data_IF_919164457970
#
_entry.id   IF_919164457970
#
_cell.length_a   1.000
_cell.length_b   1.000
_cell.length_c   1.000
_cell.angle_alpha   90.00
_cell.angle_beta   90.00
_cell.angle_gamma   90.00
#
_symmetry.space_group_name_H-M   'P 1'
#
loop_
_entity.id
_entity.type
_entity.pdbx_description
1 polymer ?
#
# COMPACT_ATOMS: atom_id res chain seq x y z
N UNK A 1 0.57 4.89 38.39
CA UNK A 1 -0.47 6.13 38.58
C UNK A 1 -0.27 6.78 37.27
N UNK A 2 -1.34 6.47 36.54
CA UNK A 2 -1.25 7.00 35.10
C UNK A 2 -1.84 8.30 35.04
N UNK A 3 -1.57 9.30 34.73
CA UNK A 3 -1.96 10.68 34.78
C UNK A 3 -2.87 10.85 33.21
N UNK A 4 -4.27 11.09 33.38
CA UNK A 4 -4.92 11.25 32.30
C UNK A 4 -4.62 12.07 31.20
N UNK A 5 -4.57 11.63 30.15
CA UNK A 5 -4.21 13.01 28.97
C UNK A 5 -4.65 14.21 29.12
N UNK A 6 -6.09 14.06 29.70
CA UNK A 6 -7.22 15.69 29.43
C UNK A 6 -6.48 16.42 30.45
N UNK A 7 -5.26 16.40 31.61
CA UNK A 7 -4.75 17.41 32.42
C UNK A 7 -3.36 17.61 31.90
N UNK A 8 -2.96 17.20 30.70
CA UNK A 8 -1.53 17.38 29.53
C UNK A 8 -2.16 18.44 28.92
N UNK A 9 -3.54 18.20 28.18
CA UNK A 9 -4.03 18.82 27.22
C UNK A 9 -4.58 20.44 27.64
N UNK A 10 -5.12 20.68 28.96
CA UNK A 10 -5.27 21.67 29.62
C UNK A 10 -4.02 22.46 29.61
N UNK A 11 -2.66 21.77 30.29
CA UNK A 11 -1.62 22.22 30.46
C UNK A 11 -0.86 23.16 29.72
N UNK A 12 -0.97 22.81 28.51
CA UNK A 12 -0.37 23.32 27.45
C UNK A 12 -1.12 24.85 26.74
N UNK A 13 -2.51 24.34 26.54
CA UNK A 13 -3.60 25.69 26.37
C UNK A 13 -3.38 26.72 26.87
N UNK A 14 -3.02 26.76 28.52
CA UNK A 14 -2.89 27.54 29.10
C UNK A 14 -1.43 28.38 29.15
N UNK A 15 -0.30 27.62 28.75
CA UNK A 15 0.81 28.16 28.38
C UNK A 15 0.70 28.82 27.33
N UNK A 16 0.17 28.58 26.16
CA UNK A 16 -0.32 29.45 24.78
C UNK A 16 -1.12 30.67 25.41
N UNK A 17 -2.03 30.75 26.37
CA UNK A 17 -2.91 31.31 26.25
C UNK A 17 -1.93 32.57 27.00
N UNK A 18 -0.81 32.23 27.82
CA UNK A 18 -0.26 33.29 28.76
C UNK A 18 0.93 33.67 27.80
N UNK A 19 1.21 33.04 26.53
CA UNK A 19 2.15 33.53 25.67
C UNK A 19 1.71 34.49 24.51
N UNK A 20 0.08 34.59 24.17
CA UNK A 20 -0.60 35.23 23.49
C UNK A 20 -0.52 36.57 24.20
N UNK A 21 -0.87 36.18 25.75
CA UNK A 21 -1.45 37.29 26.56
C UNK A 21 -0.23 39.25 26.75
N UNK A 22 0.96 37.47 26.66
CA UNK A 22 2.86 38.54 27.07
C UNK A 22 2.73 39.44 25.84
N UNK A 23 2.47 38.55 24.37
CA UNK A 23 2.90 39.17 23.09
C UNK A 23 1.88 40.21 22.70
N UNK A 24 0.99 40.37 23.43
CA UNK A 24 -0.07 41.32 23.42
C UNK A 24 0.07 42.67 23.82
N UNK A 25 0.65 42.56 25.39
CA UNK A 25 0.99 43.40 25.99
C UNK A 25 2.23 43.94 25.39
N UNK A 26 3.11 43.31 24.88
CA UNK A 26 4.78 43.55 24.15
C UNK A 26 4.86 44.33 23.19
N UNK A 27 3.74 44.29 22.31
CA UNK A 27 3.38 44.86 20.97
C UNK A 27 2.69 46.09 20.79
N UNK A 28 1.81 46.90 22.03
CA UNK A 28 1.38 47.55 22.15
C UNK A 28 0.40 48.14 21.16
N UNK A 29 -0.56 47.02 20.95
CA UNK A 29 -1.09 47.64 19.81
C UNK A 29 -2.81 47.64 20.32
N UNK A 30 -3.02 48.58 18.95
CA UNK A 30 -4.78 48.83 19.40
C UNK A 30 -5.67 47.71 19.88
N UNK A 31 -6.85 47.79 20.06
CA UNK A 31 -7.96 46.30 20.75
C UNK A 31 -8.36 46.25 19.03
N UNK A 32 -8.17 46.80 18.16
CA UNK A 32 -9.01 46.65 16.57
C UNK A 32 -8.05 46.00 16.18
N UNK A 33 -6.93 46.02 15.97
CA UNK A 33 -5.99 45.02 15.44
C UNK A 33 -5.55 43.76 15.96
N UNK A 34 -5.62 43.67 17.88
CA UNK A 34 -5.50 42.59 18.29
C UNK A 34 -6.70 41.93 18.03
N UNK A 35 -7.87 41.81 17.87
CA UNK A 35 -9.56 41.63 17.26
C UNK A 35 -9.16 41.23 16.09
N UNK A 36 -8.24 41.77 14.50
CA UNK A 36 -8.08 41.20 13.62
C UNK A 36 -7.02 39.85 13.88
N UNK A 37 -5.94 39.99 14.12
CA UNK A 37 -4.88 38.58 14.65
C UNK A 37 -5.63 37.57 15.12
N UNK A 38 -6.92 37.69 16.20
CA UNK A 38 -7.29 36.82 16.80
C UNK A 38 -8.02 35.77 16.05
N UNK A 39 -8.88 36.82 15.88
CA UNK A 39 -9.83 36.16 14.44
C UNK A 39 -9.53 35.42 13.12
N UNK A 40 -8.47 35.62 12.97
CA UNK A 40 -7.55 34.84 11.83
C UNK A 40 -6.95 33.48 12.63
N UNK A 41 -6.39 33.92 13.83
CA UNK A 41 -6.03 32.46 14.72
C UNK A 41 -6.90 31.40 14.50
N UNK A 42 -8.10 32.19 14.80
CA UNK A 42 -9.53 30.84 14.93
C UNK A 42 -9.45 30.73 13.57
N UNK A 43 -9.91 31.49 12.38
CA UNK A 43 -10.33 31.08 11.26
C UNK A 43 -9.64 30.12 11.10
N UNK A 44 -7.89 29.70 11.04
CA UNK A 44 -7.26 28.71 10.64
C UNK A 44 -7.35 27.91 11.20
N UNK A 45 -7.17 27.82 12.58
CA UNK A 45 -7.66 26.56 13.79
C UNK A 45 -8.90 25.77 13.06
N UNK A 46 -9.97 26.52 12.54
CA UNK A 46 -11.42 26.05 12.40
C UNK A 46 -10.33 24.93 10.89
N UNK A 47 -10.33 25.73 9.97
CA UNK A 47 -9.61 25.66 8.73
C UNK A 47 -8.80 23.87 9.19
N UNK A 48 -8.12 24.24 9.75
CA UNK A 48 -7.41 22.69 9.98
C UNK A 48 -8.34 21.52 11.03
N UNK A 49 -8.89 21.93 11.61
CA UNK A 49 -10.31 21.17 11.86
C UNK A 49 -10.59 20.22 10.72
N UNK A 50 -11.55 21.45 9.75
CA UNK A 50 -12.20 21.07 9.02
C UNK A 50 -11.39 19.72 8.02
N UNK A 51 -10.31 20.33 7.65
CA UNK A 51 -9.52 19.33 6.91
C UNK A 51 -9.18 18.05 7.56
N UNK A 52 -8.93 18.34 8.86
CA UNK A 52 -9.04 16.63 9.35
C UNK A 52 -10.09 16.14 9.39
N UNK A 53 -11.06 16.73 9.66
CA UNK A 53 -12.59 16.11 9.41
C UNK A 53 -12.54 15.28 8.08
N UNK A 54 -12.65 15.93 6.87
CA UNK A 54 -13.19 15.90 6.18
C UNK A 54 -12.08 14.30 5.13
N UNK A 55 -10.41 15.06 5.74
CA UNK A 55 -9.90 14.02 5.28
C UNK A 55 -10.10 12.42 6.30
N UNK A 56 -10.64 12.65 7.15
CA UNK A 56 -10.70 11.24 8.26
C UNK A 56 -12.02 10.54 7.54
N UNK A 57 -13.39 11.52 6.77
CA UNK A 57 -14.62 10.99 5.95
C UNK A 57 -13.93 10.51 4.81
N UNK A 58 -12.89 11.00 4.13
CA UNK A 58 -12.64 10.39 2.88
C UNK A 58 -12.02 9.37 2.85
N UNK A 59 -10.64 9.01 3.67
CA UNK A 59 -9.82 8.09 4.24
C UNK A 59 -10.43 7.03 5.41
N UNK A 60 -11.85 6.76 5.34
CA UNK A 60 -11.93 5.58 5.83
C UNK A 60 -11.20 4.29 5.75
N UNK A 61 -9.59 4.68 6.38
CA UNK A 61 -8.73 3.46 7.17
C UNK A 61 -9.80 2.64 7.78
N UNK A 62 -10.17 1.51 7.46
CA UNK A 62 -10.49 0.53 8.13
C UNK A 62 -9.36 -0.08 9.11
N UNK A 63 -8.59 0.24 9.98
CA UNK A 63 -8.28 0.01 10.82
C UNK A 63 -8.76 -0.91 11.75
N UNK A 64 -8.73 -2.30 11.09
CA UNK A 64 -9.56 -3.61 12.29
C UNK A 64 -8.62 -4.17 13.38
N UNK A 65 -8.23 -3.53 13.86
CA UNK A 65 -6.94 -3.68 15.11
C UNK A 65 -8.01 -4.32 16.39
N UNK A 66 -9.07 -5.74 15.85
CA UNK A 66 -8.86 -6.96 16.64
C UNK A 66 -9.10 -7.88 15.66
N UNK A 67 -8.06 -8.94 14.89
CA UNK A 67 -8.27 -10.31 15.07
C UNK A 67 -7.17 -10.61 16.13
N UNK A 68 -7.49 -11.13 17.07
CA UNK A 68 -7.15 -12.30 18.03
C UNK A 68 -7.17 -13.50 16.38
N UNK A 69 -5.92 -14.30 16.52
CA UNK A 69 -6.00 -15.38 15.88
C UNK A 69 -6.23 -16.89 16.43
N UNK A 70 -7.42 -16.99 16.64
CA UNK A 70 -8.15 -17.92 17.08
C UNK A 70 -7.81 -18.92 15.72
N UNK A 71 -6.97 -19.70 15.69
CA UNK A 71 -6.49 -21.09 15.08
C UNK A 71 -5.45 -21.91 15.36
N UNK A 72 -5.46 -22.35 16.22
CA UNK A 72 -4.09 -23.54 16.91
C UNK A 72 -4.50 -25.08 15.81
N UNK A 73 -3.60 -25.02 15.26
CA UNK A 73 -3.39 -26.34 14.41
C UNK A 73 -2.60 -27.37 14.90
N UNK A 74 -2.97 -27.97 15.75
CA UNK A 74 -1.83 -29.38 15.97
C UNK A 74 -1.44 -30.32 15.08
N UNK A 75 -0.37 -30.20 14.40
CA UNK A 75 -0.46 -30.94 13.96
C UNK A 75 0.42 -32.09 14.47
N UNK A 76 0.11 -33.59 13.59
CA UNK A 76 1.27 -34.56 13.90
C UNK A 76 2.25 -34.58 12.74
N UNK A 77 3.23 -35.00 13.47
CA UNK A 77 4.30 -35.30 13.30
C UNK A 77 4.44 -36.21 12.24
N UNK A 78 5.03 -36.34 10.89
CA UNK A 78 5.03 -37.50 10.33
C UNK A 78 6.48 -36.92 9.48
N UNK A 79 7.72 -37.46 9.78
CA UNK A 79 8.96 -37.27 9.20
C UNK A 79 8.50 -37.98 7.46
N UNK A 80 9.23 -37.23 6.19
CA UNK A 80 9.87 -37.46 5.26
C UNK A 80 10.53 -36.22 4.78
N UNK A 81 12.08 -36.70 4.87
CA UNK A 81 13.29 -36.17 3.73
C UNK A 81 13.21 -35.14 2.51
N UNK A 82 14.10 -34.69 3.11
CA UNK A 82 15.52 -33.44 2.05
C UNK A 82 14.85 -33.35 1.15
N UNK A 83 14.41 -32.38 0.55
CA UNK A 83 15.40 -31.26 -0.71
C UNK A 83 15.42 -29.61 -0.33
N UNK A 84 16.69 -29.22 -0.35
CA UNK A 84 17.36 -27.98 0.05
C UNK A 84 16.69 -26.92 -0.58
N UNK A 85 15.25 -25.95 -0.27
CA UNK A 85 14.82 -24.75 -0.94
C UNK A 85 15.36 -23.59 0.60
N UNK A 86 16.14 -22.91 -0.06
CA UNK A 86 16.06 -21.28 0.82
C UNK A 86 14.46 -20.77 0.98
N UNK A 87 13.97 -21.76 2.61
CA UNK A 87 13.22 -20.31 2.79
C UNK A 87 13.32 -19.17 3.27
N UNK A 88 13.58 -17.85 2.59
CA UNK A 88 13.03 -16.36 3.65
C UNK A 88 11.77 -16.61 3.68
N UNK A 89 11.82 -16.18 4.89
CA UNK A 89 10.44 -16.40 5.92
C UNK A 89 9.48 -14.62 5.59
N UNK A 90 8.67 -15.08 4.66
CA UNK A 90 7.69 -14.28 4.68
C UNK A 90 6.20 -15.36 4.18
N UNK A 91 5.33 -15.01 5.38
CA UNK A 91 4.73 -15.50 5.83
C UNK A 91 3.39 -14.95 4.83
N UNK A 92 3.22 -15.01 3.72
CA UNK A 92 2.61 -14.43 2.18
C UNK A 92 1.25 -15.70 1.93
N UNK A 93 0.14 -15.46 2.79
CA UNK A 93 -0.65 -16.43 2.34
C UNK A 93 -1.00 -17.15 0.71
N UNK A 94 -0.73 -18.31 0.62
CA UNK A 94 -0.81 -18.66 -1.17
C UNK A 94 -1.99 -18.48 -1.72
N UNK A 95 -2.01 -18.07 -2.79
CA UNK A 95 -3.08 -16.99 -3.75
C UNK A 95 -3.99 -18.01 -4.65
N UNK A 96 -3.30 -19.56 -4.53
CA UNK A 96 -4.10 -20.41 -5.33
C UNK A 96 -5.30 -20.83 -5.26
N UNK A 97 -5.43 -20.59 -4.22
CA UNK A 97 -6.66 -21.37 -4.01
C UNK A 97 -8.00 -19.85 -4.05
N UNK A 98 -7.31 -18.70 -4.33
CA UNK A 98 -8.67 -17.48 -3.85
C UNK A 98 -8.46 -17.33 -5.40
N UNK A 99 -7.95 -17.79 -6.50
CA UNK A 99 -7.76 -17.98 -8.21
C UNK A 99 -9.15 -18.15 -8.66
N UNK A 100 -9.45 -19.28 -8.40
CA UNK A 100 -10.77 -19.81 -8.76
C UNK A 100 -11.90 -18.65 -8.06
N UNK A 101 -12.34 -18.19 -7.49
CA UNK A 101 -12.90 -17.21 -6.92
C UNK A 101 -13.14 -15.55 -7.49
N UNK A 102 -11.82 -15.52 -7.78
CA UNK A 102 -11.71 -13.78 -7.60
C UNK A 102 -12.36 -13.19 -9.34
N UNK A 103 -12.64 -12.60 -8.98
CA UNK A 103 -13.44 -11.58 -9.79
C UNK A 103 -12.64 -10.71 -10.84
N UNK A 104 -13.48 -10.86 -12.22
CA UNK A 104 -12.49 -10.17 -13.40
C UNK A 104 -12.64 -8.46 -13.52
N UNK A 105 -14.09 -8.22 -13.08
CA UNK A 105 -14.32 -6.86 -12.85
C UNK A 105 -13.56 -6.24 -11.54
N UNK A 106 -13.25 -6.75 -10.22
CA UNK A 106 -12.72 -6.17 -9.34
C UNK A 106 -10.75 -6.45 -9.84
N UNK A 107 -10.61 -7.03 -10.70
CA UNK A 107 -9.29 -7.27 -11.30
C UNK A 107 -9.21 -5.68 -11.90
N UNK A 108 -10.25 -5.87 -13.07
CA UNK A 108 -9.66 -4.32 -13.90
C UNK A 108 -9.67 -3.25 -13.08
N UNK A 109 -10.47 -2.98 -11.86
CA UNK A 109 -10.90 -1.87 -10.78
C UNK A 109 -9.43 -1.72 -10.38
N UNK A 110 -8.91 -2.51 -9.96
CA UNK A 110 -7.15 -2.73 -9.07
C UNK A 110 -6.38 -2.44 -10.55
N UNK A 111 -6.45 -3.02 -11.70
CA UNK A 111 -5.68 -2.85 -12.68
C UNK A 111 -5.55 -1.01 -13.12
N UNK A 112 -6.51 -0.49 -12.90
CA UNK A 112 -6.45 1.12 -12.40
C UNK A 112 -5.42 1.70 -11.93
N UNK A 113 -5.31 1.46 -10.98
CA UNK A 113 -3.63 1.89 -10.18
C UNK A 113 -2.11 1.55 -10.85
N UNK A 114 -2.21 0.48 -11.79
CA UNK A 114 -1.04 -0.09 -12.96
C UNK A 114 -0.99 0.37 -13.73
N UNK A 115 -2.28 0.54 -14.92
CA UNK A 115 -2.33 1.27 -15.95
C UNK A 115 -2.13 2.61 -16.17
N UNK A 116 -1.01 3.20 -14.72
CA UNK A 116 -1.07 4.58 -14.94
C UNK A 116 0.38 4.67 -15.71
N UNK A 117 1.44 3.64 -15.16
CA UNK A 117 3.09 2.80 -15.72
C UNK A 117 3.01 1.74 -16.93
N UNK A 118 1.85 1.17 -17.18
CA UNK A 118 1.86 -0.65 -17.58
C UNK A 118 0.71 -0.15 -18.52
N UNK A 119 1.03 -0.76 -20.13
CA UNK A 119 0.10 -1.06 -21.26
C UNK A 119 0.12 -2.33 -20.65
N UNK A 120 -1.03 -2.94 -21.17
CA UNK A 120 -1.58 -4.37 -21.03
C UNK A 120 -1.92 -4.96 -22.15
N UNK A 121 -2.05 -4.50 -23.51
CA UNK A 121 -2.76 -4.92 -24.95
C UNK A 121 -1.38 -5.41 -25.82
N UNK A 122 -1.50 -6.55 -26.59
CA UNK A 122 -0.98 -7.17 -27.47
C UNK A 122 -0.20 -5.97 -28.45
N UNK A 123 1.14 -5.77 -28.76
CA UNK A 123 1.73 -4.81 -29.32
C UNK A 123 1.93 -3.40 -28.86
N UNK A 124 1.40 -3.20 -27.50
CA UNK A 124 1.50 -1.95 -27.05
C UNK A 124 3.13 -1.80 -26.78
N UNK A 125 3.70 0.01 -26.43
CA UNK A 125 4.76 -0.23 -26.20
C UNK A 125 5.24 -0.21 -24.66
N UNK A 126 6.02 -0.03 -23.68
CA UNK A 126 6.43 -0.23 -22.98
C UNK A 126 5.91 1.20 -22.46
N UNK A 127 5.58 1.69 -21.31
CA UNK A 127 5.37 2.97 -20.29
C UNK A 127 7.08 2.96 -19.51
N UNK A 128 5.85 3.43 -18.76
CA UNK A 128 7.32 4.44 -17.29
C UNK A 128 7.93 2.58 -17.25
N UNK A 129 6.80 1.65 -16.91
CA UNK A 129 7.17 0.47 -16.62
C UNK A 129 6.72 -0.89 -17.75
N UNK A 130 7.15 -1.65 -18.34
CA UNK A 130 6.99 -3.13 -18.99
C UNK A 130 5.48 -3.32 -19.33
N UNK A 131 5.69 -3.50 -20.98
CA UNK A 131 3.91 -4.13 -21.10
C UNK A 131 3.40 -5.25 -20.31
N UNK A 132 2.78 -5.47 -19.66
CA UNK A 132 2.37 -6.51 -18.70
C UNK A 132 1.50 -7.83 -20.36
N UNK A 133 1.27 -7.60 -21.35
CA UNK A 133 0.97 -8.81 -22.17
C UNK A 133 1.87 -10.00 -21.91
N UNK A 134 1.00 -10.97 -21.89
CA UNK A 134 1.45 -12.49 -21.59
C UNK A 134 2.79 -12.65 -20.17
N UNK A 135 1.75 -11.97 -19.20
CA UNK A 135 2.52 -11.45 -17.95
C UNK A 135 2.68 -13.03 -17.38
N UNK A 136 1.98 -13.87 -17.38
CA UNK A 136 1.59 -15.41 -16.35
C UNK A 136 2.92 -16.67 -16.81
N UNK A 137 3.52 -16.62 -16.54
CA UNK A 137 5.19 -17.36 -16.76
C UNK A 137 5.65 -17.13 -17.62
N UNK A 138 5.83 -15.72 -17.54
CA UNK A 138 6.32 -14.88 -18.90
C UNK A 138 7.88 -14.68 -17.81
N UNK A 139 9.58 -14.82 -18.06
CA UNK A 139 10.57 -15.15 -17.65
C UNK A 139 10.54 -13.19 -17.35
N UNK A 140 11.26 -13.32 -16.29
CA UNK A 140 11.26 -12.11 -15.55
C UNK A 140 12.37 -10.98 -16.04
N UNK A 141 12.32 -9.60 -16.54
CA UNK A 141 12.84 -9.06 -17.54
C UNK A 141 13.14 -9.05 -18.79
N UNK A 142 12.07 -10.06 -19.31
CA UNK A 142 12.62 -10.57 -20.91
C UNK A 142 11.86 -9.06 -22.03
N UNK A 143 11.02 -8.57 -21.38
CA UNK A 143 10.50 -7.58 -22.16
C UNK A 143 11.57 -6.66 -23.08
N UNK A 144 11.83 -6.78 -24.44
CA UNK A 144 13.09 -6.28 -25.27
C UNK A 144 13.05 -4.39 -25.21
N UNK A 145 12.11 -3.84 -25.11
CA UNK A 145 11.85 -2.70 -25.17
C UNK A 145 12.17 -2.10 -24.17
N UNK A 146 12.19 -2.19 -22.96
CA UNK A 146 12.00 -1.89 -21.39
C UNK A 146 13.21 -1.80 -20.81
N UNK A 147 14.00 -0.91 -20.24
CA UNK A 147 15.10 -1.22 -19.32
C UNK A 147 15.14 -1.04 -17.81
N UNK A 148 15.62 -2.62 -17.56
CA UNK A 148 15.33 -3.21 -16.39
C UNK A 148 16.30 -2.61 -15.51
N UNK A 149 15.76 -2.72 -14.17
CA UNK A 149 16.90 -2.52 -12.59
C UNK A 149 17.99 -3.65 -12.82
N UNK A 150 18.88 -3.66 -12.37
CA UNK A 150 19.86 -4.73 -12.10
C UNK A 150 19.25 -5.74 -11.14
N UNK A 151 18.79 -5.14 -10.33
CA UNK A 151 18.16 -6.12 -8.84
C UNK A 151 16.95 -7.20 -10.11
N UNK A 152 16.32 -6.77 -10.69
CA UNK A 152 14.94 -7.56 -11.57
C UNK A 152 15.90 -8.51 -12.58
N UNK A 153 16.35 -7.87 -13.15
CA UNK A 153 17.69 -8.27 -13.97
C UNK A 153 18.06 -9.87 -13.89
N UNK A 154 18.46 -9.22 -12.50
CA UNK A 154 19.61 -10.78 -11.80
C UNK A 154 18.48 -11.88 -10.74
N UNK A 155 17.02 -11.09 -10.73
CA UNK A 155 15.92 -11.90 -9.99
C UNK A 155 15.73 -12.78 -10.87
N UNK A 156 15.95 -13.85 -10.90
CA UNK A 156 16.02 -15.60 -12.18
C UNK A 156 14.56 -15.90 -11.89
N UNK A 157 13.76 -16.71 -12.77
CA UNK A 157 12.81 -17.03 -13.16
C UNK A 157 11.48 -17.08 -13.64
N UNK A 158 10.58 -17.03 -13.30
CA UNK A 158 9.41 -16.58 -14.09
C UNK A 158 8.45 -16.10 -13.38
N UNK A 159 7.50 -15.13 -14.06
CA UNK A 159 6.59 -14.57 -12.85
C UNK A 159 5.15 -15.51 -12.71
N UNK A 160 4.96 -16.52 -12.28
CA UNK A 160 4.28 -17.52 -11.65
C UNK A 160 2.99 -16.83 -10.67
N UNK A 161 1.65 -17.31 -10.49
CA UNK A 161 0.70 -16.84 -10.03
C UNK A 161 1.52 -16.42 -8.52
N UNK A 162 2.36 -17.06 -8.06
CA UNK A 162 3.21 -17.28 -6.47
C UNK A 162 3.91 -15.84 -6.32
N UNK A 163 4.70 -15.83 -7.07
CA UNK A 163 6.01 -14.74 -7.72
C UNK A 163 4.74 -13.73 -7.53
N UNK A 164 4.19 -13.26 -8.38
CA UNK A 164 2.98 -12.42 -8.48
C UNK A 164 2.87 -11.80 -7.30
N UNK A 165 1.99 -12.70 -6.54
CA UNK A 165 1.65 -12.14 -5.55
C UNK A 165 2.29 -11.88 -4.05
N UNK A 166 3.77 -12.33 -4.26
CA UNK A 166 4.72 -11.91 -3.26
C UNK A 166 5.24 -10.82 -3.92
N UNK A 167 5.55 -10.23 -5.06
CA UNK A 167 5.76 -8.94 -5.53
C UNK A 167 4.74 -8.03 -5.44
N UNK A 168 3.63 -7.92 -6.15
CA UNK A 168 2.57 -7.32 -5.63
C UNK A 168 1.94 -6.85 -4.67
N UNK A 169 2.64 -7.93 -3.51
CA UNK A 169 2.49 -7.26 -1.44
C UNK A 169 2.77 -6.39 -1.81
N UNK A 170 4.24 -6.12 -1.93
CA UNK A 170 5.38 -5.49 -1.47
C UNK A 170 7.07 -5.39 -2.49
N UNK A 171 6.68 -4.88 -3.50
CA UNK A 171 7.44 -4.84 -4.66
C UNK A 171 9.33 -4.18 -3.97
N UNK A 172 9.33 -3.68 -3.28
CA UNK A 172 10.74 -2.75 -2.99
C UNK A 172 11.12 -3.96 -1.87
N UNK A 173 10.60 -4.66 -0.97
CA UNK A 173 10.94 -5.79 0.13
C UNK A 173 11.18 -6.64 -1.20
N UNK A 174 10.58 -7.51 -2.11
CA UNK A 174 10.37 -8.80 -2.32
C UNK A 174 11.83 -8.60 -3.21
N UNK A 175 11.79 -7.40 -4.01
CA UNK A 175 12.87 -7.34 -4.99
C UNK A 175 13.51 -5.90 -4.55
N UNK A 176 14.61 -6.05 -3.29
CA UNK A 176 15.63 -5.24 -3.40
C UNK A 176 16.02 -4.24 -4.58
N UNK A 177 15.61 -2.81 -4.55
CA UNK A 177 16.60 -2.23 -5.92
C UNK A 177 15.74 -1.92 -6.94
N UNK A 178 14.47 -2.80 -6.72
CA UNK A 178 13.90 -2.74 -8.04
C UNK A 178 13.59 -0.73 -8.50
N UNK A 179 13.41 -0.85 -9.80
CA UNK A 179 12.62 0.63 -10.20
C UNK A 179 11.35 0.67 -9.90
N UNK A 180 10.38 -0.11 -9.81
CA UNK A 180 9.31 -0.23 -9.95
C UNK A 180 8.42 0.50 -8.30
N UNK A 181 8.17 1.83 -8.63
CA UNK A 181 7.75 2.76 -7.15
C UNK A 181 6.46 2.63 -6.78
N UNK A 182 5.99 1.10 -6.40
CA UNK A 182 4.61 0.97 -6.34
C UNK A 182 4.63 0.88 -4.58
N UNK A 183 3.21 0.88 -3.82
CA UNK A 183 3.39 0.80 -2.34
C UNK A 183 3.04 -1.06 -2.30
N UNK A 184 2.53 -1.12 -3.00
CA UNK A 184 2.14 -2.82 -2.87
C UNK A 184 0.35 -2.94 -2.83
N UNK A 185 0.00 -4.02 -3.32
CA UNK A 185 -1.48 -4.29 -2.28
C UNK A 185 -1.56 -5.46 -1.37
N UNK A 186 -1.95 -5.04 -0.15
CA UNK A 186 -1.21 -5.66 0.91
C UNK A 186 -2.97 -6.70 1.41
N UNK A 187 -3.73 -6.36 0.73
CA UNK A 187 -5.43 -7.57 0.68
C UNK A 187 -4.73 -8.48 -0.60
N UNK A 188 -5.07 -9.82 -0.52
CA UNK A 188 -4.73 -10.75 -1.13
C UNK A 188 -5.78 -11.20 -1.97
N UNK A 189 -6.98 -10.57 -1.85
CA UNK A 189 -8.05 -10.76 -2.62
C UNK A 189 -8.02 -10.12 -4.10
N UNK A 190 -7.31 -8.45 -3.21
CA UNK A 190 -6.88 -7.65 -4.72
C UNK A 190 -6.05 -8.31 -5.43
N UNK A 191 -5.03 -8.62 -4.84
CA UNK A 191 -3.95 -9.35 -5.56
C UNK A 191 -4.62 -10.30 -6.30
N UNK A 192 -5.68 -11.76 -5.86
CA UNK A 192 -6.04 -12.88 -6.87
C UNK A 192 -6.99 -12.11 -7.87
N UNK A 193 -7.43 -11.21 -7.69
CA UNK A 193 -8.63 -10.31 -8.80
C UNK A 193 -7.69 -9.78 -10.00
N UNK A 194 -6.28 -8.76 -9.57
CA UNK A 194 -5.63 -8.23 -10.20
C UNK A 194 -4.96 -9.82 -10.80
N UNK A 195 -4.31 -10.53 -10.23
CA UNK A 195 -3.40 -11.56 -11.08
C UNK A 195 -4.52 -12.19 -12.15
N UNK A 196 -5.97 -12.64 -11.86
CA UNK A 196 -6.73 -13.33 -12.50
C UNK A 196 -7.09 -12.72 -14.07
N UNK A 197 -6.98 -11.23 -13.75
CA UNK A 197 -7.63 -10.10 -14.52
C UNK A 197 -6.25 -9.79 -15.96
N UNK A 198 -5.04 -10.61 -14.80
CA UNK A 198 -3.52 -10.43 -16.06
C UNK A 198 -3.84 -11.26 -17.06
N UNK A 199 -3.98 -12.40 -16.27
CA UNK A 199 -4.13 -14.04 -16.83
C UNK A 199 -4.86 -13.72 -18.10
N UNK A 200 -6.39 -13.15 -18.17
CA UNK A 200 -6.69 -12.94 -19.70
C UNK A 200 -6.30 -12.20 -20.66
N UNK A 201 -5.43 -11.57 -20.35
CA UNK A 201 -4.56 -10.87 -22.05
C UNK A 201 -3.16 -11.49 -21.90
N UNK A 202 -3.55 -12.72 -22.27
CA UNK A 202 -2.62 -13.39 -23.00
C UNK A 202 -3.19 -14.45 -23.88
N UNK A 203 -2.04 -14.81 -24.61
CA UNK A 203 -2.34 -15.33 -25.87
C UNK A 203 -2.75 -16.59 -25.96
N UNK A 204 -2.25 -17.19 -24.49
CA UNK A 204 -2.52 -18.76 -24.45
C UNK A 204 -2.72 -18.99 -22.80
N UNK A 205 -4.32 -18.76 -22.82
CA UNK A 205 -4.26 -18.65 -20.63
C UNK A 205 -3.60 -20.27 -20.05
N UNK A 206 -2.87 -19.26 -19.31
CA UNK A 206 -1.77 -20.66 -18.02
C UNK A 206 -3.11 -21.41 -17.57
N UNK A 207 -3.25 -22.50 -17.16
CA UNK A 207 -3.92 -23.43 -16.53
C UNK A 207 -3.95 -22.52 -14.76
N UNK A 208 -5.51 -22.26 -14.30
CA UNK A 208 -5.27 -21.94 -13.01
C UNK A 208 -4.67 -23.34 -12.13
N UNK A 209 -3.70 -22.86 -11.34
CA UNK A 209 -2.96 -23.85 -9.99
C UNK A 209 -3.95 -25.02 -9.38
#
# INVERSE_FOLDING_TARGET
MTIKPEYLINKEICKVFIIVKNLYISLNMSGIEFNKILASIIVTIIIFVIIGFVGNFLVKVNYNKNQETAYKIEIPETSVDSTSQTVSNDNIEAISSLLVNASLDKGEKNFKKCGICHNYKKDSKSKIGPNLWNLINRPKASVKDFDYSKALVNHEGKWTYEELNRFLYKPKEYIKGTKMNFAGLSNIEDRANLILWLRQHSENLVPLP
#
